data_IF_605368928274
#
_entry.id   IF_605368928274
#
_cell.length_a   1.000
_cell.length_b   1.000
_cell.length_c   1.000
_cell.angle_alpha   90.00
_cell.angle_beta   90.00
_cell.angle_gamma   90.00
#
_symmetry.space_group_name_H-M   'P 1'
#
loop_
_entity.id
_entity.type
_entity.pdbx_description
1 polymer ?
#
# COMPACT_ATOMS: atom_id res chain seq x y z
N UNK A 1 -18.45 -17.40 -3.26
CA UNK A 1 -18.18 -16.24 -4.34
C UNK A 1 -18.32 -16.95 -5.45
N UNK A 2 -19.07 -16.36 -6.55
CA UNK A 2 -19.46 -16.23 -7.99
C UNK A 2 -18.26 -15.85 -8.60
N UNK A 3 -18.21 -15.96 -10.03
CA UNK A 3 -16.97 -15.58 -11.01
C UNK A 3 -16.51 -14.09 -10.87
N UNK A 4 -17.77 -13.27 -10.83
CA UNK A 4 -17.71 -11.68 -10.59
C UNK A 4 -17.02 -11.32 -9.14
N UNK A 5 -17.42 -11.27 -8.35
CA UNK A 5 -17.18 -11.20 -7.35
C UNK A 5 -15.46 -11.49 -7.60
N UNK A 6 -15.10 -12.73 -7.58
CA UNK A 6 -13.63 -12.94 -8.04
C UNK A 6 -12.81 -12.31 -8.60
N UNK A 7 -13.45 -11.78 -9.58
CA UNK A 7 -12.24 -10.79 -10.39
C UNK A 7 -12.67 -9.38 -9.66
N UNK A 8 -14.00 -9.20 -9.44
CA UNK A 8 -13.78 -7.66 -8.88
C UNK A 8 -12.66 -7.56 -7.49
N UNK A 9 -12.76 -8.42 -6.81
CA UNK A 9 -11.82 -8.65 -5.71
C UNK A 9 -10.46 -8.46 -6.31
N UNK A 10 -10.14 -9.10 -7.11
CA UNK A 10 -8.32 -9.22 -7.77
C UNK A 10 -8.02 -8.14 -8.41
N UNK A 11 -9.35 -7.28 -9.04
CA UNK A 11 -9.17 -5.78 -9.55
C UNK A 11 -8.91 -4.53 -8.34
N UNK A 12 -9.75 -5.08 -7.62
CA UNK A 12 -9.72 -3.67 -5.65
C UNK A 12 -8.37 -4.13 -5.40
N UNK A 13 -7.74 -5.74 -5.13
CA UNK A 13 -6.68 -5.77 -4.63
C UNK A 13 -5.56 -5.74 -5.53
N UNK A 14 -5.28 -5.40 -6.68
CA UNK A 14 -4.34 -4.95 -7.22
C UNK A 14 -4.43 -3.16 -7.05
N UNK A 15 -5.15 -2.60 -7.64
CA UNK A 15 -5.57 -1.46 -7.60
C UNK A 15 -5.31 -0.83 -5.72
N UNK A 16 -5.16 -1.56 -4.90
CA UNK A 16 -4.79 -0.96 -3.42
C UNK A 16 -3.56 -0.95 -3.56
N UNK A 17 -2.94 -1.77 -4.11
CA UNK A 17 -0.92 -2.25 -4.36
C UNK A 17 -0.69 -1.37 -5.08
N UNK A 18 -0.99 -0.64 -6.45
CA UNK A 18 -0.95 0.10 -7.57
C UNK A 18 -1.04 1.35 -6.41
N UNK A 19 -2.34 1.53 -5.95
CA UNK A 19 -1.90 3.23 -5.39
C UNK A 19 -1.21 3.32 -3.71
N UNK A 20 -0.57 2.00 -3.35
CA UNK A 20 0.05 1.75 -2.08
C UNK A 20 1.41 2.55 -2.85
N UNK A 21 2.14 1.81 -4.09
CA UNK A 21 3.39 2.17 -4.49
C UNK A 21 3.64 3.50 -5.24
N UNK A 22 2.76 3.51 -5.61
CA UNK A 22 2.45 5.45 -5.81
C UNK A 22 2.06 6.34 -5.08
N UNK A 23 2.05 6.02 -3.74
CA UNK A 23 2.07 6.94 -2.61
C UNK A 23 3.84 7.11 -2.06
N UNK A 24 3.91 5.98 -1.81
CA UNK A 24 5.42 5.38 -1.97
C UNK A 24 6.15 6.13 -2.00
N UNK A 25 6.38 5.92 -3.79
CA UNK A 25 7.16 7.02 -4.77
C UNK A 25 6.77 7.83 -4.78
N UNK A 26 6.11 8.63 -4.71
CA UNK A 26 5.73 9.90 -4.65
C UNK A 26 6.50 10.67 -3.65
N UNK A 27 6.46 10.03 -2.54
CA UNK A 27 6.68 10.43 -1.20
C UNK A 27 8.29 10.21 -1.33
N UNK A 28 9.10 9.27 -2.01
CA UNK A 28 10.56 9.60 -2.02
C UNK A 28 10.75 10.86 -2.85
N UNK A 29 10.24 10.97 -3.96
CA UNK A 29 9.69 12.09 -4.58
C UNK A 29 10.17 13.68 -4.06
N UNK A 30 9.28 13.68 -3.19
CA UNK A 30 9.31 14.69 -2.29
C UNK A 30 10.22 14.88 -1.28
N UNK A 31 10.33 13.29 -0.81
CA UNK A 31 11.89 13.80 0.00
C UNK A 31 13.43 14.53 -0.99
N UNK A 32 13.37 13.72 -1.95
CA UNK A 32 14.34 14.18 -2.77
C UNK A 32 14.55 15.60 -3.49
N UNK A 33 13.40 15.98 -4.04
CA UNK A 33 12.99 17.61 -4.49
C UNK A 33 12.99 18.55 -3.82
N UNK A 34 12.11 17.96 -2.73
CA UNK A 34 11.34 19.03 -1.85
C UNK A 34 12.09 19.61 0.16
N UNK A 35 12.54 18.11 0.27
CA UNK A 35 13.01 18.08 1.30
C UNK A 35 14.53 18.40 1.25
N UNK A 36 15.33 17.68 0.84
CA UNK A 36 17.03 16.97 0.84
C UNK A 36 17.54 18.59 0.29
N UNK A 37 16.85 19.34 -0.38
CA UNK A 37 17.70 20.69 -0.84
C UNK A 37 17.72 21.74 0.17
N UNK A 38 17.05 21.79 1.57
CA UNK A 38 16.80 22.80 2.60
C UNK A 38 17.72 22.10 3.77
N UNK A 39 18.63 21.08 3.42
CA UNK A 39 19.49 20.30 4.13
C UNK A 39 19.45 20.38 5.71
N UNK A 40 18.01 20.57 6.06
CA UNK A 40 17.70 20.65 7.65
C UNK A 40 17.35 19.60 8.19
N UNK A 41 18.65 18.83 8.56
CA UNK A 41 18.71 17.48 9.11
C UNK A 41 17.43 16.87 10.03
N UNK A 42 16.86 17.91 11.13
CA UNK A 42 15.70 16.91 11.58
C UNK A 42 14.10 17.25 10.83
N UNK A 43 14.18 17.89 9.77
CA UNK A 43 13.33 17.58 9.31
C UNK A 43 12.81 16.59 7.94
N UNK A 44 14.41 16.27 7.32
CA UNK A 44 15.06 15.56 6.62
C UNK A 44 14.75 13.77 7.24
N UNK A 45 15.51 13.97 9.12
CA UNK A 45 14.92 12.52 9.32
C UNK A 45 13.87 12.11 9.75
N UNK A 46 12.67 13.57 10.20
CA UNK A 46 11.48 13.18 10.43
C UNK A 46 10.23 12.82 9.37
N UNK A 47 11.03 13.11 8.52
CA UNK A 47 10.24 12.80 6.56
C UNK A 47 10.67 11.39 6.12
N UNK A 48 11.60 10.95 6.37
CA UNK A 48 12.17 9.56 6.12
C UNK A 48 11.89 8.32 7.11
N UNK A 49 11.34 9.01 8.24
CA UNK A 49 10.12 8.01 9.27
C UNK A 49 8.82 8.19 9.02
N UNK A 50 8.33 9.26 8.36
CA UNK A 50 7.38 9.56 8.05
C UNK A 50 6.82 8.31 6.71
N UNK A 51 7.89 8.55 6.04
CA UNK A 51 8.16 7.01 4.50
C UNK A 51 8.10 6.03 4.78
N UNK A 52 8.74 5.89 6.11
CA UNK A 52 8.72 4.25 6.69
C UNK A 52 7.41 4.04 7.39
N UNK A 53 6.98 4.57 8.14
CA UNK A 53 5.53 4.35 8.12
C UNK A 53 4.21 4.53 7.40
N UNK A 54 4.58 5.32 6.24
CA UNK A 54 3.76 4.91 4.78
C UNK A 54 4.02 3.35 4.40
N UNK A 55 5.36 3.38 4.24
CA UNK A 55 5.56 1.89 3.81
C UNK A 55 5.32 0.48 4.60
N UNK A 56 5.40 0.74 5.94
CA UNK A 56 4.82 -0.36 6.81
C UNK A 56 3.28 -0.56 6.86
N UNK A 57 2.34 0.81 6.51
CA UNK A 57 0.88 0.96 7.03
C UNK A 57 0.41 0.32 5.15
N UNK A 58 1.18 0.59 4.00
CA UNK A 58 1.23 -0.39 2.77
C UNK A 58 1.49 -1.67 2.63
N UNK A 59 2.22 -1.86 3.58
CA UNK A 59 2.76 -3.81 3.45
C UNK A 59 1.51 -4.11 4.35
N UNK A 60 1.08 -3.51 6.06
CA UNK A 60 0.38 -4.38 6.20
C UNK A 60 -1.64 -4.08 5.93
N UNK A 61 -1.90 -3.35 5.03
CA UNK A 61 -3.27 -3.24 4.37
C UNK A 61 -3.09 -3.90 3.01
N UNK A 62 -1.91 -4.09 2.50
CA UNK A 62 -1.75 -5.45 1.12
C UNK A 62 -1.61 -6.54 1.90
N UNK A 63 -1.18 -7.04 3.01
CA UNK A 63 -0.97 -8.31 3.92
C UNK A 63 -2.54 -8.48 4.33
N UNK A 64 -3.31 -7.72 4.96
CA UNK A 64 -5.02 -7.38 5.73
C UNK A 64 -5.64 -8.16 4.37
N UNK A 65 -6.21 -7.16 2.93
CA UNK A 65 -6.40 -7.26 1.86
C UNK A 65 -6.50 -8.66 1.19
N UNK A 66 -4.92 -9.24 1.35
CA UNK A 66 -4.67 -10.78 0.96
C UNK A 66 -5.38 -11.69 1.56
N UNK A 67 -5.61 -11.56 3.37
CA UNK A 67 -6.04 -12.60 4.16
C UNK A 67 -7.67 -12.54 3.99
N UNK A 68 -7.98 -11.34 4.34
CA UNK A 68 -9.37 -11.49 3.85
C UNK A 68 -10.04 -11.87 2.51
N UNK A 69 -9.07 -11.52 1.59
CA UNK A 69 -9.10 -12.46 -0.08
C UNK A 69 -9.25 -13.52 -0.10
N UNK A 70 -8.04 -14.54 0.50
CA UNK A 70 -8.15 -15.92 1.11
C UNK A 70 -9.33 -16.34 1.66
N UNK A 71 -9.73 -15.96 2.82
CA UNK A 71 -10.78 -16.07 3.97
C UNK A 71 -12.27 -16.17 2.75
N UNK A 72 -12.13 -15.17 1.96
CA UNK A 72 -13.57 -15.35 1.53
C UNK A 72 -13.71 -15.90 -0.07
N UNK A 73 -12.60 -16.11 -0.38
CA UNK A 73 -12.48 -17.21 -1.58
C UNK A 73 -13.05 -18.48 -0.90
N UNK A 74 -12.27 -18.97 0.17
CA UNK A 74 -12.39 -20.11 0.94
C UNK A 74 -13.98 -20.01 1.34
N UNK A 75 -14.10 -19.64 2.19
CA UNK A 75 -16.03 -19.76 1.73
C UNK A 75 -16.79 -19.80 0.84
N UNK A 76 -16.79 -19.06 -0.08
CA UNK A 76 -17.09 -19.04 -1.27
C UNK A 76 -16.83 -20.61 -2.65
N UNK A 77 -16.20 -21.18 -2.15
CA UNK A 77 -15.84 -22.40 -2.89
C UNK A 77 -16.52 -23.85 -1.80
N UNK A 78 -16.73 -23.59 -0.60
CA UNK A 78 -18.07 -24.28 -0.24
C UNK A 78 -19.34 -24.60 -0.82
N UNK A 79 -19.22 -25.33 -1.91
CA UNK A 79 -20.60 -25.69 -2.68
C UNK A 79 -19.96 -27.00 -3.37
#
# INVERSE_FOLDING_TARGET
MKTWQKIVGLITFIAIFIVGILTWINAYVDAKYIIEPYNIDIIEERYYMYIDGLSTLMWITYFLSLVLFIILWRKGGKR
#
